data_IF_669272496268
#
_entry.id   IF_669272496268
#
_cell.length_a   1.000
_cell.length_b   1.000
_cell.length_c   1.000
_cell.angle_alpha   90.00
_cell.angle_beta   90.00
_cell.angle_gamma   90.00
#
_symmetry.space_group_name_H-M   'P 1'
#
loop_
_entity.id
_entity.type
_entity.pdbx_description
1 polymer ?
#
# COMPACT_ATOMS: atom_id res chain seq x y z
N UNK A 1 -21.51 5.00 18.46
CA UNK A 1 -20.93 4.04 17.32
C UNK A 1 -20.51 4.67 15.93
N UNK A 2 -21.25 5.57 15.11
CA UNK A 2 -21.26 5.40 14.09
C UNK A 2 -21.25 7.09 13.65
N UNK A 3 -21.30 8.02 14.41
CA UNK A 3 -20.92 9.52 14.02
C UNK A 3 -19.06 9.65 13.86
N UNK A 4 -18.23 9.15 14.88
CA UNK A 4 -16.95 9.13 15.09
C UNK A 4 -16.29 8.33 13.73
N UNK A 5 -16.39 7.22 13.28
CA UNK A 5 -15.84 6.51 11.67
C UNK A 5 -16.14 7.74 10.21
N UNK A 6 -17.34 8.52 10.14
CA UNK A 6 -17.41 9.15 9.60
C UNK A 6 -16.83 10.56 9.26
N UNK A 7 -16.38 11.30 10.76
CA UNK A 7 -15.26 12.23 10.90
C UNK A 7 -13.96 11.78 10.63
N UNK A 8 -13.59 10.78 10.89
CA UNK A 8 -12.53 10.10 10.68
C UNK A 8 -12.31 10.10 9.05
N UNK A 9 -12.80 9.26 8.39
CA UNK A 9 -12.78 9.33 6.88
C UNK A 9 -13.20 10.82 6.38
N UNK A 10 -14.03 11.49 6.67
CA UNK A 10 -13.82 13.20 6.12
C UNK A 10 -12.36 13.87 6.48
N UNK A 11 -11.75 13.20 7.88
CA UNK A 11 -10.66 14.30 7.77
C UNK A 11 -9.38 13.58 7.33
N UNK A 12 -9.09 12.00 7.30
CA UNK A 12 -8.96 11.36 6.16
C UNK A 12 -8.50 11.86 5.06
N UNK A 13 -9.42 12.18 4.28
CA UNK A 13 -9.95 12.21 2.93
C UNK A 13 -9.30 14.05 2.70
N UNK A 14 -9.66 14.90 3.67
CA UNK A 14 -8.92 16.11 3.89
C UNK A 14 -7.51 16.06 3.87
N UNK A 15 -7.03 15.28 4.69
CA UNK A 15 -5.60 15.16 4.84
C UNK A 15 -4.80 14.98 3.57
N UNK A 16 -5.31 13.63 2.94
CA UNK A 16 -4.71 13.43 1.56
C UNK A 16 -4.85 14.30 -0.01
N UNK A 17 -5.45 15.58 0.56
CA UNK A 17 -5.62 16.43 -0.61
C UNK A 17 -4.63 17.71 -1.01
N UNK A 18 -3.68 18.06 0.43
CA UNK A 18 -2.81 19.25 0.37
C UNK A 18 -1.79 18.74 0.93
N UNK A 19 -0.51 19.19 -0.09
CA UNK A 19 0.48 18.56 -0.26
C UNK A 19 1.74 19.71 0.68
N UNK A 20 1.41 19.83 1.57
CA UNK A 20 1.86 20.85 3.05
C UNK A 20 2.56 19.73 4.20
N UNK A 21 3.58 20.41 4.91
CA UNK A 21 4.56 20.59 5.98
C UNK A 21 3.72 20.06 7.23
N UNK A 22 2.48 20.30 7.76
CA UNK A 22 1.39 19.97 8.04
C UNK A 22 1.15 18.20 8.34
N UNK A 23 1.01 17.73 7.08
CA UNK A 23 1.11 16.65 6.71
C UNK A 23 1.91 15.80 7.82
N UNK A 24 3.47 16.62 7.86
CA UNK A 24 4.57 15.71 8.42
C UNK A 24 3.95 15.56 9.92
N UNK A 25 3.32 17.00 10.55
CA UNK A 25 3.13 16.93 12.21
C UNK A 25 1.90 16.21 12.36
N UNK A 26 0.64 16.08 11.47
CA UNK A 26 -0.43 15.42 11.47
C UNK A 26 0.01 14.30 11.62
N UNK A 27 0.41 13.31 10.50
CA UNK A 27 0.91 12.15 10.79
C UNK A 27 2.36 11.33 12.28
N UNK A 28 3.04 12.72 12.38
CA UNK A 28 3.62 12.65 13.82
C UNK A 28 2.87 12.29 14.71
N UNK A 29 1.72 13.60 15.09
CA UNK A 29 0.36 13.57 16.02
C UNK A 29 -0.08 12.15 16.06
N UNK A 30 -1.55 11.41 14.66
CA UNK A 30 -1.90 10.43 15.21
C UNK A 30 -0.55 9.11 14.77
N UNK A 31 0.04 9.33 14.77
CA UNK A 31 1.28 7.98 14.99
C UNK A 31 1.41 7.66 16.16
N UNK A 32 1.67 8.83 17.00
CA UNK A 32 2.05 8.99 18.24
C UNK A 32 0.63 8.05 19.34
N UNK A 33 -0.96 8.63 18.95
CA UNK A 33 -2.12 8.44 19.11
C UNK A 33 -2.38 6.72 18.80
N UNK A 34 -1.75 6.47 18.10
CA UNK A 34 -2.14 4.91 17.29
C UNK A 34 -0.87 4.27 18.56
N UNK A 35 -0.11 4.51 18.20
CA UNK A 35 1.02 3.96 19.11
C UNK A 35 0.60 4.13 20.40
N UNK A 36 0.14 4.87 21.52
CA UNK A 36 -0.06 4.87 22.81
C UNK A 36 -1.39 3.82 23.09
N UNK A 37 -2.07 3.77 21.90
CA UNK A 37 -3.20 3.15 21.75
C UNK A 37 -3.04 1.47 20.88
N UNK A 38 -2.74 1.68 20.55
CA UNK A 38 -1.91 -0.24 20.41
C UNK A 38 -1.13 -0.60 21.19
N UNK A 39 -0.12 0.34 22.08
CA UNK A 39 0.23 -0.32 23.08
C UNK A 39 -0.57 -0.93 24.18
N UNK A 40 -1.45 -0.43 24.59
CA UNK A 40 -2.58 -1.24 26.10
C UNK A 40 -3.55 -2.29 25.26
N UNK A 41 -3.52 -2.33 23.71
CA UNK A 41 -4.15 -3.17 23.05
C UNK A 41 -3.31 -4.62 22.55
N UNK A 42 -2.05 -4.19 21.93
CA UNK A 42 -1.63 -5.15 22.28
C UNK A 42 -0.54 -5.74 23.15
N UNK A 43 -0.83 -5.07 24.74
CA UNK A 43 0.02 -5.82 25.72
C UNK A 43 0.67 -6.97 25.18
N UNK A 44 1.73 -7.48 25.08
CA UNK A 44 2.92 -8.19 25.08
C UNK A 44 2.93 -8.83 25.74
N UNK A 45 2.45 -10.60 26.08
CA UNK A 45 2.38 -10.86 27.68
C UNK A 45 3.29 -12.63 27.30
N UNK A 46 4.56 -12.84 27.41
CA UNK A 46 5.25 -13.96 26.90
C UNK A 46 4.47 -15.17 27.55
N UNK A 47 4.33 -16.26 27.23
CA UNK A 47 3.38 -17.53 27.96
C UNK A 47 4.37 -17.89 28.91
N UNK A 48 5.59 -17.63 28.99
CA UNK A 48 7.23 -18.29 29.84
C UNK A 48 7.20 -19.86 29.27
N UNK A 49 6.64 -20.56 28.72
CA UNK A 49 6.23 -21.90 28.07
C UNK A 49 7.70 -22.24 27.55
N UNK A 50 7.93 -23.39 27.18
CA UNK A 50 9.16 -24.01 26.05
C UNK A 50 8.19 -24.09 25.10
N UNK A 51 8.65 -24.14 23.57
CA UNK A 51 7.84 -23.93 22.56
C UNK A 51 7.09 -23.21 22.15
N UNK A 52 6.51 -22.72 23.26
CA UNK A 52 5.22 -21.24 23.33
C UNK A 52 5.82 -20.02 22.89
N UNK A 53 6.69 -20.17 24.04
CA UNK A 53 7.75 -18.76 23.85
C UNK A 53 7.91 -18.26 21.98
N UNK A 54 8.79 -19.17 21.61
CA UNK A 54 9.15 -19.33 20.10
C UNK A 54 7.67 -19.53 19.42
N UNK A 55 6.98 -19.87 19.08
CA UNK A 55 5.50 -19.34 18.58
C UNK A 55 4.98 -18.07 18.76
N UNK A 56 4.73 -17.82 19.80
CA UNK A 56 4.05 -16.23 20.61
C UNK A 56 5.10 -15.32 19.72
N UNK A 57 6.16 -15.10 20.30
CA UNK A 57 6.78 -13.99 20.11
C UNK A 57 7.22 -14.22 18.32
N UNK A 58 7.21 -14.97 17.54
CA UNK A 58 7.44 -15.25 16.11
C UNK A 58 6.21 -14.66 15.49
N UNK A 59 4.70 -14.82 16.34
CA UNK A 59 3.71 -14.62 15.71
C UNK A 59 3.31 -12.95 15.86
N UNK A 60 3.66 -12.55 17.45
CA UNK A 60 3.29 -10.80 17.69
C UNK A 60 4.45 -10.24 16.85
N UNK A 61 5.84 -10.90 16.18
CA UNK A 61 6.29 -9.87 14.73
C UNK A 61 6.01 -10.12 13.32
N UNK A 62 5.49 -11.46 13.16
CA UNK A 62 4.93 -11.50 11.64
C UNK A 62 3.46 -11.64 11.31
N UNK A 63 2.60 -12.07 12.19
CA UNK A 63 1.47 -11.87 11.91
C UNK A 63 1.07 -10.71 12.01
N UNK A 64 1.13 -9.54 12.78
CA UNK A 64 1.01 -7.95 12.28
C UNK A 64 1.48 -7.51 11.35
N UNK A 65 2.69 -7.56 10.50
CA UNK A 65 3.44 -7.38 9.33
C UNK A 65 3.00 -8.19 8.27
N UNK A 66 2.31 -9.57 8.25
CA UNK A 66 1.49 -9.97 7.03
C UNK A 66 0.58 -9.45 6.77
N UNK A 67 -0.25 -9.03 7.80
CA UNK A 67 -1.89 -8.36 7.91
C UNK A 67 -1.43 -7.29 7.30
N UNK A 68 -0.72 -6.07 7.69
CA UNK A 68 -0.17 -4.58 6.89
C UNK A 68 0.09 -5.28 5.18
N UNK A 69 0.87 -6.18 5.17
CA UNK A 69 1.19 -6.56 4.10
C UNK A 69 -0.23 -6.54 2.99
N UNK A 70 -0.69 -7.55 3.32
CA UNK A 70 -2.02 -7.81 2.43
C UNK A 70 -2.54 -6.57 2.64
N UNK A 71 -3.11 -5.44 3.06
CA UNK A 71 -3.23 -4.57 3.26
C UNK A 71 -3.00 -3.74 2.48
N UNK A 72 -1.74 -3.60 2.44
CA UNK A 72 -1.13 -2.54 1.49
C UNK A 72 -1.37 -3.05 -0.16
N UNK A 73 -1.10 -4.46 -0.16
CA UNK A 73 -1.70 -4.93 -2.15
C UNK A 73 -2.91 -4.55 -1.87
N UNK A 74 -3.87 -4.93 -1.23
CA UNK A 74 -5.27 -4.69 -1.40
C UNK A 74 -5.75 -3.37 -1.82
N UNK A 75 -5.20 -2.46 -1.12
CA UNK A 75 -5.19 -0.55 -1.32
C UNK A 75 -4.17 -0.26 -2.46
N UNK A 76 -3.53 -0.91 -3.02
CA UNK A 76 -2.86 -0.78 -4.25
C UNK A 76 -3.37 -0.69 -5.70
N UNK A 77 -3.88 0.43 -6.57
CA UNK A 77 -4.73 0.48 -7.22
C UNK A 77 -3.77 0.08 -8.68
N UNK A 78 -2.48 -0.31 -8.42
CA UNK A 78 -1.72 -1.13 -9.96
C UNK A 78 -2.36 -2.35 -9.58
N UNK A 79 -2.37 -2.89 -8.27
CA UNK A 79 -2.86 -4.43 -7.95
C UNK A 79 -3.84 -4.83 -8.91
N UNK A 80 -5.23 -4.02 -8.90
CA UNK A 80 -6.13 -4.31 -9.65
C UNK A 80 -6.36 -4.08 -11.29
N UNK A 81 -5.31 -3.27 -11.14
CA UNK A 81 -4.96 -2.70 -12.90
C UNK A 81 -4.23 -3.55 -13.56
N UNK A 82 -3.36 -4.66 -12.47
CA UNK A 82 -2.79 -5.32 -13.11
C UNK A 82 -4.27 -6.98 -13.62
N UNK A 83 -4.61 -7.52 -12.12
CA UNK A 83 -6.07 -8.47 -12.28
C UNK A 83 -6.64 -8.12 -13.20
N UNK A 84 -7.23 -6.69 -13.53
CA UNK A 84 -8.14 -6.18 -14.93
C UNK A 84 -7.49 -6.63 -16.10
N UNK A 85 -5.80 -6.74 -16.40
CA UNK A 85 -5.54 -6.47 -17.70
C UNK A 85 -5.21 -8.49 -17.93
N UNK A 86 -5.16 -9.42 -16.45
CA UNK A 86 -5.10 -10.31 -16.90
C UNK A 86 -6.11 -11.05 -16.85
N UNK A 87 -7.05 -10.80 -16.24
CA UNK A 87 -8.64 -11.32 -16.56
C UNK A 87 -9.19 -10.94 -18.01
N UNK A 88 -8.94 -9.46 -18.46
CA UNK A 88 -9.74 -9.23 -19.51
C UNK A 88 -8.88 -9.58 -20.74
N UNK A 89 -7.54 -9.77 -20.66
CA UNK A 89 -6.80 -10.26 -21.78
C UNK A 89 -5.77 -11.21 -21.64
N UNK A 90 -6.18 -12.56 -20.74
CA UNK A 90 -5.64 -13.62 -20.31
C UNK A 90 -3.67 -12.82 -20.10
N UNK A 91 -3.82 -12.00 -19.78
CA UNK A 91 -2.40 -11.37 -19.71
C UNK A 91 -1.22 -11.75 -20.75
N UNK A 92 -1.44 -11.65 -21.86
CA UNK A 92 -1.12 -12.20 -23.38
C UNK A 92 0.11 -11.01 -23.72
N UNK A 93 -0.47 -9.74 -23.33
CA UNK A 93 -0.01 -8.32 -23.78
C UNK A 93 1.74 -7.71 -22.39
N UNK A 94 1.34 -8.45 -21.11
CA UNK A 94 2.24 -8.18 -20.29
C UNK A 94 3.53 -8.94 -20.39
N UNK A 95 4.60 -8.21 -21.09
CA UNK A 95 5.63 -8.64 -21.15
C UNK A 95 6.61 -8.89 -19.63
N UNK A 96 7.29 -10.33 -20.06
CA UNK A 96 7.74 -10.59 -17.77
C UNK A 96 8.53 -9.33 -17.72
N UNK A 97 9.21 -8.61 -18.35
CA UNK A 97 9.72 -6.94 -17.70
C UNK A 97 9.03 -6.52 -17.08
N UNK A 98 7.92 -5.91 -18.26
CA UNK A 98 6.86 -5.08 -17.22
C UNK A 98 6.42 -5.94 -15.94
N UNK A 99 5.76 -6.87 -16.02
CA UNK A 99 5.41 -7.96 -15.42
C UNK A 99 5.98 -7.19 -13.80
N UNK A 100 7.23 -7.74 -13.83
CA UNK A 100 8.61 -7.11 -12.88
C UNK A 100 8.30 -5.99 -11.99
N UNK A 101 8.47 -5.30 -13.56
CA UNK A 101 8.79 -4.18 -12.65
C UNK A 101 7.74 -3.25 -11.93
N UNK A 102 5.77 -4.04 -12.86
CA UNK A 102 4.63 -3.84 -11.40
C UNK A 102 4.89 -4.36 -10.78
N UNK A 103 5.29 -5.90 -10.13
CA UNK A 103 5.00 -6.32 -9.00
C UNK A 103 6.20 -5.71 -8.18
N UNK A 104 7.33 -5.18 -8.54
CA UNK A 104 8.14 -4.71 -7.60
C UNK A 104 7.33 -3.25 -7.09
N UNK A 105 7.39 -2.67 -7.97
CA UNK A 105 6.00 -1.45 -7.83
C UNK A 105 5.20 -1.73 -6.46
N UNK A 106 4.13 -2.96 -6.65
CA UNK A 106 3.38 -3.09 -5.93
C UNK A 106 3.98 -3.53 -4.69
N UNK A 107 5.07 -4.87 -4.51
CA UNK A 107 5.55 -4.87 -3.21
C UNK A 107 6.30 -4.14 -2.70
N UNK A 108 7.02 -3.63 -3.20
CA UNK A 108 7.80 -2.34 -3.11
C UNK A 108 6.97 -1.44 -1.63
N UNK A 109 5.67 -0.75 -2.54
CA UNK A 109 5.19 0.17 -1.55
C UNK A 109 4.10 -0.63 -0.47
N UNK A 110 3.40 -1.87 -0.62
CA UNK A 110 3.04 -2.50 0.25
C UNK A 110 3.56 -3.03 1.55
N UNK A 111 5.11 -3.36 1.21
CA UNK A 111 6.35 -3.58 2.15
C UNK A 111 6.66 -2.53 3.18
N UNK A 112 6.17 -1.45 2.88
CA UNK A 112 6.77 -0.07 3.91
C UNK A 112 6.28 -0.57 5.26
N UNK A 113 5.02 -0.53 5.40
CA UNK A 113 4.69 -0.43 6.96
C UNK A 113 5.17 -1.89 7.13
N UNK A 114 5.47 -3.58 6.71
CA UNK A 114 5.67 -4.52 7.34
C UNK A 114 7.10 -4.48 8.12
N UNK A 115 7.68 -4.18 6.95
CA UNK A 115 9.45 -3.21 7.46
C UNK A 115 8.94 -2.86 8.75
N UNK A 116 8.48 -1.31 8.56
CA UNK A 116 8.40 -0.34 9.75
C UNK A 116 8.43 -1.30 10.90
N UNK A 117 7.12 -2.21 10.58
CA UNK A 117 6.44 -3.16 12.14
C UNK A 117 7.69 -3.47 12.72
N UNK A 118 8.28 -4.68 11.71
CA UNK A 118 9.30 -5.52 12.28
C UNK A 118 10.32 -5.12 12.53
N UNK A 119 11.31 -3.76 12.65
CA UNK A 119 12.23 -2.64 12.96
C UNK A 119 11.46 -2.29 14.37
N UNK A 120 10.59 -1.89 14.44
CA UNK A 120 9.94 -1.24 15.55
C UNK A 120 10.04 -2.75 16.92
N UNK A 121 9.49 -3.36 16.10
CA UNK A 121 9.27 -4.45 16.80
C UNK A 121 10.86 -5.28 17.60
N UNK A 122 11.90 -5.53 16.36
CA UNK A 122 13.34 -5.89 16.88
C UNK A 122 13.84 -4.52 18.02
N UNK A 123 13.47 -3.61 17.18
CA UNK A 123 14.25 -2.24 18.31
C UNK A 123 13.50 -2.28 19.55
N UNK A 124 12.33 -2.83 20.07
CA UNK A 124 11.89 -2.60 21.25
C UNK A 124 12.53 -4.40 21.82
N UNK A 125 12.54 -5.46 21.25
CA UNK A 125 13.33 -6.41 21.57
C UNK A 125 12.65 -7.12 22.55
N UNK A 126 11.18 -7.20 22.91
CA UNK A 126 10.08 -8.05 23.53
C UNK A 126 9.74 -9.18 23.49
N UNK A 127 9.69 -8.96 22.07
CA UNK A 127 9.14 -10.14 21.75
C UNK A 127 10.30 -11.01 21.21
N UNK A 128 11.27 -10.87 20.98
CA UNK A 128 12.58 -11.53 20.11
C UNK A 128 13.42 -12.06 21.65
N UNK A 129 13.32 -11.20 22.64
CA UNK A 129 13.92 -12.30 24.48
C UNK A 129 12.83 -13.41 24.14
N UNK A 130 11.37 -12.64 24.24
CA UNK A 130 10.53 -14.21 24.34
C UNK A 130 10.79 -15.12 23.77
N UNK A 131 10.44 -14.96 22.31
CA UNK A 131 11.05 -16.03 21.10
C UNK A 131 11.94 -16.78 21.73
N UNK A 132 12.98 -16.10 21.50
CA UNK A 132 14.88 -16.48 21.68
C UNK A 132 15.18 -17.22 22.85
N UNK A 133 14.58 -16.64 24.16
CA UNK A 133 14.77 -16.89 25.82
C UNK A 133 15.13 -18.33 26.01
N UNK A 134 14.19 -19.69 25.01
CA UNK A 134 14.31 -21.11 25.05
C UNK A 134 15.69 -21.48 24.72
N UNK A 135 16.06 -20.37 23.71
CA UNK A 135 17.81 -21.45 22.79
C UNK A 135 18.89 -20.78 23.26
N UNK A 136 18.71 -20.03 24.51
CA UNK A 136 20.24 -19.67 24.99
C UNK A 136 20.58 -21.09 25.68
N UNK A 137 21.94 -21.10 25.15
CA UNK A 137 22.95 -21.98 25.90
C UNK A 137 23.13 -21.38 27.38
N UNK A 138 23.02 -22.26 28.69
CA UNK A 138 23.28 -21.72 29.73
C UNK A 138 24.68 -21.73 29.85
N UNK A 139 25.41 -22.58 29.34
CA UNK A 139 26.78 -22.65 29.38
C UNK A 139 27.33 -21.17 28.43
N UNK A 140 26.75 -20.78 28.23
CA UNK A 140 27.30 -19.68 27.63
C UNK A 140 26.98 -18.24 28.59
N UNK A 141 26.92 -18.39 30.19
CA UNK A 141 26.11 -17.36 30.91
C UNK A 141 27.36 -18.12 32.37
N UNK A 142 28.16 -16.89 32.14
CA UNK A 142 29.00 -17.37 32.94
C UNK A 142 28.61 -16.97 34.00
N UNK A 143 29.17 -18.51 35.33
CA UNK A 143 28.96 -19.45 36.34
C UNK A 143 27.46 -19.78 36.71
N UNK A 144 26.85 -20.04 35.62
CA UNK A 144 25.36 -20.75 35.68
C UNK A 144 25.16 -21.60 36.29
N UNK A 145 24.34 -22.03 37.08
CA UNK A 145 24.34 -23.57 37.71
C UNK A 145 24.03 -24.45 36.42
N UNK A 146 24.07 -25.64 36.87
CA UNK A 146 24.52 -26.64 36.30
C UNK A 146 22.33 -27.32 36.14
N UNK A 147 22.05 -27.22 35.21
CA UNK A 147 20.56 -27.41 35.37
C UNK A 147 19.87 -28.68 34.61
N UNK A 148 19.53 -29.44 34.85
CA UNK A 148 18.69 -30.41 33.91
C UNK A 148 17.29 -30.54 33.06
N UNK A 149 17.14 -28.90 33.09
CA UNK A 149 15.88 -28.81 32.21
C UNK A 149 16.08 -27.39 31.60
N UNK A 150 17.07 -27.04 31.06
CA UNK A 150 18.03 -25.45 30.86
C UNK A 150 16.82 -25.08 30.01
N UNK A 151 16.27 -25.70 28.77
CA UNK A 151 15.20 -25.06 28.06
C UNK A 151 13.58 -24.67 28.72
N UNK A 152 13.41 -25.32 30.06
CA UNK A 152 12.83 -24.56 30.71
C UNK A 152 12.73 -24.19 31.78
N UNK A 153 14.00 -23.72 31.97
CA UNK A 153 14.51 -22.47 32.93
C UNK A 153 14.52 -21.41 32.25
N UNK A 154 15.44 -21.30 31.11
CA UNK A 154 15.81 -20.24 30.08
C UNK A 154 14.52 -19.55 29.45
N UNK A 155 13.21 -20.48 29.04
CA UNK A 155 11.87 -19.97 28.73
C UNK A 155 10.98 -19.09 29.57
N UNK A 156 11.73 -19.07 31.29
CA UNK A 156 10.80 -18.20 32.25
C UNK A 156 11.61 -16.86 32.05
N UNK A 157 12.75 -16.76 31.77
CA UNK A 157 13.24 -15.51 32.18
C UNK A 157 12.89 -14.19 31.88
N UNK A 158 11.78 -14.09 30.53
CA UNK A 158 11.27 -12.97 30.38
C UNK A 158 10.29 -12.69 30.95
N UNK A 159 9.46 -13.99 31.65
CA UNK A 159 8.38 -13.17 32.71
C UNK A 159 9.28 -12.87 34.36
N UNK A 160 10.60 -12.81 34.55
CA UNK A 160 10.84 -13.01 35.78
C UNK A 160 10.55 -13.93 36.94
N UNK A 161 9.84 -15.37 36.12
CA UNK A 161 8.79 -16.41 36.77
C UNK A 161 10.07 -17.25 37.54
N UNK A 162 11.09 -17.01 38.27
CA UNK A 162 12.78 -18.05 38.64
C UNK A 162 12.80 -18.08 39.83
N UNK A 163 13.14 -19.10 40.95
CA UNK A 163 13.78 -18.99 41.74
C UNK A 163 14.72 -17.68 42.23
N UNK A 164 14.89 -16.78 43.22
CA UNK A 164 15.81 -16.21 43.53
C UNK A 164 17.47 -15.91 42.85
N UNK A 165 18.46 -18.05 43.36
CA UNK A 165 19.18 -17.65 43.37
C UNK A 165 19.50 -17.85 41.67
N UNK A 166 18.55 -17.85 40.63
CA UNK A 166 18.44 -17.95 38.91
C UNK A 166 18.17 -16.41 38.79
N UNK A 167 17.42 -15.96 39.56
CA UNK A 167 17.09 -14.42 39.18
C UNK A 167 17.96 -13.12 39.16
N UNK A 168 19.58 -13.38 39.46
CA UNK A 168 20.52 -12.75 39.13
C UNK A 168 21.00 -12.75 37.31
N UNK A 169 20.49 -13.35 36.96
CA UNK A 169 21.20 -13.76 35.72
C UNK A 169 20.09 -13.30 34.59
N UNK A 170 18.79 -12.77 35.29
CA UNK A 170 17.97 -12.41 34.21
C UNK A 170 17.99 -11.19 33.75
N UNK A 171 19.14 -10.36 34.29
CA UNK A 171 19.35 -8.73 33.72
C UNK A 171 20.64 -9.26 32.48
N UNK A 172 21.59 -10.20 32.65
CA UNK A 172 22.33 -10.27 31.69
C UNK A 172 21.82 -10.92 30.57
N UNK A 173 20.90 -12.24 30.61
CA UNK A 173 19.93 -12.68 29.68
C UNK A 173 19.11 -11.65 29.11
N UNK A 174 18.37 -11.33 29.61
CA UNK A 174 17.76 -9.88 28.91
C UNK A 174 18.52 -9.07 28.20
N UNK A 175 19.56 -8.49 28.33
CA UNK A 175 20.20 -7.80 27.84
C UNK A 175 20.59 -8.27 26.59
N UNK A 176 21.24 -9.33 26.76
CA UNK A 176 22.29 -10.14 25.10
C UNK A 176 21.15 -10.29 24.83
N UNK A 177 19.86 -10.72 24.89
CA UNK A 177 18.82 -10.76 23.44
C UNK A 177 18.37 -9.48 23.05
N UNK A 178 18.09 -8.79 24.20
CA UNK A 178 17.95 -7.13 23.47
C UNK A 178 18.93 -6.31 22.33
N UNK A 179 20.40 -6.96 22.75
CA UNK A 179 21.26 -6.62 22.05
C UNK A 179 21.10 -7.21 20.70
N UNK A 180 20.84 -8.42 20.98
CA UNK A 180 21.15 -8.93 19.17
C UNK A 180 20.13 -8.65 18.56
N UNK A 181 18.76 -8.65 19.35
CA UNK A 181 17.49 -7.48 18.64
C UNK A 181 17.87 -6.40 17.47
N UNK A 182 18.29 -5.71 18.87
CA UNK A 182 18.15 -4.38 18.36
C UNK A 182 19.37 -4.16 17.31
N UNK A 183 20.58 -4.50 17.53
CA UNK A 183 21.54 -5.01 16.34
C UNK A 183 20.98 -5.81 14.71
N UNK A 184 19.89 -6.53 15.35
CA UNK A 184 19.08 -7.02 13.71
C UNK A 184 18.12 -6.02 13.27
N UNK A 185 17.69 -5.56 14.11
CA UNK A 185 17.25 -4.34 13.60
C UNK A 185 17.84 -3.15 12.99
N UNK A 186 18.68 -2.68 13.73
CA UNK A 186 20.00 -1.58 12.74
C UNK A 186 20.12 -2.18 11.64
N UNK A 187 20.49 -3.41 11.67
CA UNK A 187 20.73 -4.36 10.62
C UNK A 187 19.92 -3.96 8.96
N UNK A 188 18.81 -4.29 9.24
CA UNK A 188 17.71 -4.26 8.79
C UNK A 188 17.34 -2.79 8.20
N UNK A 189 17.48 -1.86 8.87
CA UNK A 189 17.46 -0.52 8.63
C UNK A 189 18.18 -0.16 7.77
N UNK A 190 19.84 -0.37 8.09
CA UNK A 190 20.67 -0.51 6.96
C UNK A 190 20.36 -1.20 5.42
N UNK A 191 20.58 -1.98 5.50
CA UNK A 191 19.79 -2.96 4.05
C UNK A 191 18.73 -2.59 3.43
N UNK A 192 17.95 -2.36 4.27
CA UNK A 192 16.37 -2.07 2.87
C UNK A 192 17.18 -0.15 3.09
N UNK A 193 17.62 0.71 3.77
CA UNK A 193 17.84 1.72 3.34
C UNK A 193 19.22 2.07 1.82
N UNK A 194 19.86 1.13 1.95
CA UNK A 194 20.59 0.62 0.87
C UNK A 194 20.15 0.72 -0.33
N UNK A 195 19.07 -0.41 0.09
CA UNK A 195 18.24 -1.08 -1.32
C UNK A 195 17.45 -0.06 -1.78
N UNK A 196 16.56 0.50 -0.91
CA UNK A 196 15.90 1.84 -1.62
C UNK A 196 16.68 2.57 -2.74
N UNK A 197 17.69 3.45 -1.87
CA UNK A 197 19.09 3.70 -2.74
C UNK A 197 19.52 3.41 -4.01
N UNK A 198 19.73 2.10 -4.39
CA UNK A 198 20.12 0.89 -5.27
C UNK A 198 18.87 1.68 -6.13
N UNK A 199 18.06 1.14 -5.71
CA UNK A 199 16.34 0.88 -6.57
C UNK A 199 16.33 1.89 -7.01
N UNK A 200 16.44 3.05 -6.40
CA UNK A 200 16.29 4.63 -7.25
C UNK A 200 17.25 5.26 -7.73
N UNK A 201 18.37 4.97 -7.93
CA UNK A 201 19.95 5.00 -8.74
C UNK A 201 19.27 3.98 -9.88
N UNK A 202 19.20 2.65 -9.88
CA UNK A 202 18.68 1.92 -10.75
C UNK A 202 17.55 2.45 -12.26
N UNK A 203 16.54 2.77 -11.32
CA UNK A 203 15.64 3.37 -11.96
C UNK A 203 15.60 4.59 -12.37
N UNK A 204 16.41 5.54 -11.99
CA UNK A 204 16.82 6.80 -12.34
C UNK A 204 18.25 6.45 -13.99
N UNK A 205 18.69 5.32 -13.56
CA UNK A 205 20.05 5.24 -14.77
C UNK A 205 19.57 4.32 -16.49
N UNK A 206 17.97 3.92 -15.25
CA UNK A 206 17.55 2.70 -16.66
C UNK A 206 15.73 3.26 -17.12
N UNK A 207 15.71 4.88 -16.85
CA UNK A 207 15.02 5.55 -16.98
C UNK A 207 15.14 5.91 -18.75
N UNK A 208 14.48 5.34 -19.65
CA UNK A 208 14.75 5.79 -20.94
C UNK A 208 14.09 7.57 -20.94
N UNK A 209 12.96 7.60 -20.44
CA UNK A 209 12.86 9.56 -20.09
C UNK A 209 13.64 9.90 -19.67
N UNK A 210 13.34 11.38 -20.25
CA UNK A 210 13.89 12.52 -19.47
C UNK A 210 13.16 13.05 -18.41
N UNK A 211 13.98 13.68 -17.08
CA UNK A 211 13.29 13.59 -15.99
C UNK A 211 12.09 14.66 -16.15
N UNK A 212 12.16 15.39 -16.70
CA UNK A 212 11.46 16.60 -16.88
C UNK A 212 9.70 15.75 -17.54
N UNK A 213 9.91 15.04 -18.96
CA UNK A 213 8.74 14.29 -18.98
C UNK A 213 8.36 13.19 -18.37
N UNK A 214 9.05 12.74 -17.32
CA UNK A 214 8.18 11.95 -16.69
C UNK A 214 7.58 12.44 -15.78
N UNK A 215 8.12 13.73 -15.08
CA UNK A 215 7.43 14.28 -13.70
C UNK A 215 5.85 15.31 -14.88
N UNK A 216 6.14 15.56 -16.23
CA UNK A 216 5.34 16.13 -16.94
C UNK A 216 4.10 14.37 -16.80
N UNK A 217 4.34 13.44 -17.34
CA UNK A 217 3.58 12.40 -17.45
C UNK A 217 2.69 12.15 -16.25
N UNK A 218 3.92 12.22 -15.06
CA UNK A 218 2.85 12.11 -13.36
C UNK A 218 1.32 13.24 -13.38
N UNK A 219 2.48 14.18 -13.75
CA UNK A 219 1.11 15.20 -13.39
C UNK A 219 -0.52 15.18 -14.41
N UNK A 220 -0.11 14.86 -15.91
CA UNK A 220 -1.01 14.25 -16.63
C UNK A 220 -1.75 13.32 -15.94
N UNK A 221 -1.68 12.17 -15.51
CA UNK A 221 -1.58 10.86 -15.20
C UNK A 221 -3.17 11.49 -13.72
N UNK A 222 -2.44 12.16 -12.82
CA UNK A 222 -3.01 12.91 -11.92
C UNK A 222 -4.38 13.92 -12.20
N UNK A 223 -4.15 14.47 -13.17
CA UNK A 223 -5.37 15.51 -13.82
C UNK A 223 -6.06 14.57 -14.78
N UNK A 224 -5.81 13.74 -15.35
CA UNK A 224 -6.67 12.75 -16.37
C UNK A 224 -7.54 12.05 -14.79
N UNK A 225 -7.12 11.45 -14.21
CA UNK A 225 -7.51 10.79 -12.72
C UNK A 225 -8.92 11.32 -12.60
N UNK A 226 -8.60 12.60 -12.03
CA UNK A 226 -9.51 13.62 -11.10
C UNK A 226 -10.12 14.37 -11.95
N UNK A 227 -9.95 14.50 -13.65
CA UNK A 227 -11.21 15.02 -14.52
C UNK A 227 -12.13 13.56 -14.49
N UNK A 228 -11.55 12.42 -14.54
CA UNK A 228 -12.19 11.15 -15.28
C UNK A 228 -13.65 10.65 -14.48
N UNK A 229 -12.53 11.02 -12.77
CA UNK A 229 -13.64 10.31 -12.08
C UNK A 229 -14.53 11.83 -12.08
N UNK A 230 -14.48 12.93 -12.00
CA UNK A 230 -15.67 13.83 -11.91
C UNK A 230 -16.67 14.04 -12.87
N UNK A 231 -15.94 14.21 -13.91
CA UNK A 231 -16.86 13.38 -15.27
C UNK A 231 -17.83 12.46 -15.21
N UNK A 232 -17.07 11.41 -14.08
CA UNK A 232 -17.76 9.74 -14.27
C UNK A 232 -19.05 10.23 -13.47
N UNK A 233 -19.01 10.53 -12.40
CA UNK A 233 -19.66 11.12 -11.18
C UNK A 233 -20.73 11.88 -11.79
N UNK A 234 -20.74 12.88 -12.52
CA UNK A 234 -21.79 13.83 -13.28
C UNK A 234 -22.06 13.00 -14.58
N UNK A 235 -21.55 12.12 -15.49
CA UNK A 235 -22.52 10.97 -16.33
C UNK A 235 -23.39 10.08 -15.69
N UNK A 236 -22.51 9.17 -14.28
CA UNK A 236 -23.66 8.44 -13.86
C UNK A 236 -24.81 9.39 -13.33
N UNK A 237 -24.63 10.60 -12.90
CA UNK A 237 -25.79 10.93 -12.09
C UNK A 237 -27.10 11.55 -13.78
N UNK A 238 -26.34 12.05 -14.17
CA UNK A 238 -27.03 12.21 -15.55
C UNK A 238 -27.83 10.95 -16.38
N UNK A 239 -27.75 10.09 -16.26
CA UNK A 239 -27.79 8.65 -17.25
C UNK A 239 -29.05 8.10 -15.76
N UNK A 240 -28.87 8.71 -14.60
CA UNK A 240 -29.39 8.23 -13.41
C UNK A 240 -30.76 9.06 -13.37
N UNK A 241 -30.53 10.47 -13.58
CA UNK A 241 -32.15 11.24 -13.26
C UNK A 241 -32.58 11.51 -15.28
N UNK A 242 -31.91 10.40 -16.25
CA UNK A 242 -32.53 10.09 -17.32
C UNK A 242 -33.84 9.04 -17.10
N UNK A 243 -33.30 7.87 -16.35
CA UNK A 243 -33.83 6.21 -16.14
C UNK A 243 -34.79 7.07 -14.90
N UNK A 244 -35.21 7.69 -13.83
CA UNK A 244 -36.07 8.40 -12.77
C UNK A 244 -36.55 9.08 -13.59
N UNK A 245 -36.80 9.93 -15.03
CA UNK A 245 -37.54 10.81 -15.52
C UNK A 245 -38.56 10.20 -15.99
N UNK A 246 -37.82 9.06 -16.85
CA UNK A 246 -38.73 7.88 -17.64
C UNK A 246 -39.63 7.13 -16.67
N UNK A 247 -39.48 6.81 -15.87
CA UNK A 247 -40.24 5.98 -14.96
C UNK A 247 -41.19 6.81 -13.87
N UNK A 248 -40.96 7.79 -13.40
CA UNK A 248 -42.21 8.59 -12.80
C UNK A 248 -42.34 9.82 -13.48
N UNK A 249 -41.90 10.00 -14.88
CA UNK A 249 -42.63 11.42 -15.73
C UNK A 249 -41.63 12.76 -15.27
N UNK A 250 -41.34 12.71 -13.96
CA UNK A 250 -40.16 13.97 -13.83
C UNK A 250 -39.08 13.12 -12.70
N UNK A 251 -38.45 14.30 -12.78
CA UNK A 251 -36.95 14.61 -11.66
C UNK A 251 -36.97 15.64 -11.25
N UNK A 252 -37.07 15.70 -9.71
CA UNK A 252 -36.53 16.29 -8.88
C UNK A 252 -34.99 16.81 -9.10
N UNK A 253 -34.15 18.05 -9.30
CA UNK A 253 -32.64 18.19 -9.21
C UNK A 253 -32.79 19.94 -8.61
N UNK A 254 -31.32 19.78 -8.22
CA UNK A 254 -30.77 21.34 -7.68
C UNK A 254 -30.88 21.77 -8.75
N UNK A 255 -30.90 23.29 -8.72
CA UNK A 255 -30.96 23.84 -10.40
C UNK A 255 -29.35 24.05 -10.87
N UNK A 256 -28.46 23.86 -10.05
CA UNK A 256 -27.31 24.11 -10.40
C UNK A 256 -27.00 22.36 -11.52
N UNK A 257 -27.65 21.32 -11.15
CA UNK A 257 -27.69 20.40 -11.57
C UNK A 257 -28.54 20.20 -13.07
N UNK A 258 -29.53 20.94 -13.06
CA UNK A 258 -30.00 21.42 -14.43
C UNK A 258 -29.22 22.20 -15.27
N UNK A 259 -28.37 23.01 -14.79
CA UNK A 259 -27.50 23.56 -16.10
C UNK A 259 -26.40 22.46 -16.38
N UNK A 260 -25.63 22.23 -15.43
CA UNK A 260 -25.21 20.87 -15.77
C UNK A 260 -25.66 19.93 -16.83
N UNK A 261 -27.01 19.83 -17.16
CA UNK A 261 -27.54 19.03 -17.42
C UNK A 261 -27.77 19.22 -19.44
N UNK A 262 -28.12 20.75 -19.32
CA UNK A 262 -28.24 21.51 -20.42
C UNK A 262 -27.11 21.52 -21.09
N UNK A 263 -26.37 22.09 -20.16
CA UNK A 263 -24.49 21.96 -21.06
C UNK A 263 -23.99 20.52 -21.64
N UNK A 264 -24.45 19.46 -21.02
CA UNK A 264 -23.97 17.98 -21.46
C UNK A 264 -24.86 17.08 -22.22
N UNK A 265 -26.15 18.20 -23.03
CA UNK A 265 -26.90 17.43 -24.07
C UNK A 265 -26.39 17.14 -25.41
N UNK A 266 -26.27 15.88 -25.45
CA UNK A 266 -25.79 15.29 -26.70
C UNK A 266 -24.51 14.37 -26.34
N UNK A 267 -24.33 14.17 -24.73
CA UNK A 267 -23.33 13.03 -24.05
C UNK A 267 -23.81 11.91 -24.51
N UNK A 268 -22.95 10.91 -24.98
CA UNK A 268 -22.89 9.62 -25.43
C UNK A 268 -24.00 8.84 -24.29
N UNK A 269 -24.97 8.41 -24.05
CA UNK A 269 -26.23 7.75 -23.46
C UNK A 269 -25.43 6.24 -23.08
N UNK A 270 -24.70 5.72 -23.93
CA UNK A 270 -24.21 4.54 -23.36
C UNK A 270 -22.78 4.19 -23.99
N UNK A 271 -21.80 3.89 -22.78
CA UNK A 271 -20.56 3.40 -22.90
C UNK A 271 -20.13 2.11 -23.16
N UNK A 272 -20.01 1.38 -24.33
CA UNK A 272 -20.08 0.13 -24.25
C UNK A 272 -18.93 -0.71 -23.20
N UNK A 273 -19.39 -1.61 -23.14
CA UNK A 273 -18.05 -2.64 -22.18
C UNK A 273 -17.00 -2.80 -22.56
N UNK A 274 -16.76 -2.57 -24.15
CA UNK A 274 -15.70 -2.39 -24.89
C UNK A 274 -14.59 -1.16 -25.05
N UNK A 275 -15.36 -0.40 -24.57
CA UNK A 275 -14.49 0.75 -24.68
C UNK A 275 -14.27 0.98 -22.81
N UNK A 276 -14.90 0.63 -22.37
CA UNK A 276 -13.85 0.46 -20.62
C UNK A 276 -12.95 -0.60 -20.85
N UNK A 277 -13.33 -1.52 -21.21
CA UNK A 277 -12.21 -2.59 -21.23
C UNK A 277 -10.67 -1.83 -22.10
N UNK A 278 -11.16 -0.84 -22.82
CA UNK A 278 -9.98 -0.21 -23.88
C UNK A 278 -8.93 0.44 -22.61
N UNK A 279 -9.42 1.25 -22.02
CA UNK A 279 -9.11 2.54 -21.16
C UNK A 279 -8.19 2.24 -19.78
N UNK A 280 -9.19 0.74 -19.25
CA UNK A 280 -8.35 -0.04 -17.80
C UNK A 280 -7.22 -1.01 -18.45
N UNK A 281 -6.59 -0.90 -17.24
CA UNK A 281 -5.19 -1.77 -16.96
C UNK A 281 -4.18 -0.73 -17.23
N UNK A 282 -3.11 -1.58 -17.38
CA UNK A 282 -1.72 -1.08 -17.20
C UNK A 282 -1.29 -0.40 -18.25
N UNK A 283 -0.71 0.76 -17.88
CA UNK A 283 0.05 1.40 -19.11
C UNK A 283 1.27 1.76 -19.04
N UNK A 284 2.17 0.87 -20.05
CA UNK A 284 3.87 1.58 -20.06
C UNK A 284 3.91 2.78 -21.02
N UNK A 285 4.78 3.55 -20.84
CA UNK A 285 4.78 4.79 -21.91
C UNK A 285 5.23 4.04 -23.03
N UNK A 286 4.87 4.52 -24.01
CA UNK A 286 4.67 4.08 -25.99
C UNK A 286 4.94 5.95 -26.43
N UNK A 287 5.26 5.92 -27.62
CA UNK A 287 5.24 6.88 -28.58
C UNK A 287 4.83 6.00 -29.73
N UNK A 288 3.82 6.57 -30.38
CA UNK A 288 3.21 6.51 -31.76
C UNK A 288 3.10 7.16 -32.68
N UNK A 289 4.16 7.44 -34.02
CA UNK A 289 4.49 8.14 -34.60
C UNK A 289 5.03 9.50 -33.61
N UNK A 290 5.85 9.37 -33.39
CA UNK A 290 7.18 10.20 -32.50
C UNK A 290 5.96 11.13 -31.28
N UNK A 291 4.35 10.51 -31.48
CA UNK A 291 3.49 11.28 -30.39
C UNK A 291 3.98 10.51 -29.48
N UNK A 292 4.23 11.14 -27.96
CA UNK A 292 3.86 10.64 -27.07
C UNK A 292 2.42 10.15 -26.02
N UNK A 293 1.79 9.03 -25.86
CA UNK A 293 0.93 8.64 -25.31
C UNK A 293 1.21 8.33 -24.06
N UNK A 294 0.54 9.16 -23.04
CA UNK A 294 0.61 8.88 -21.28
C UNK A 294 -0.85 8.53 -20.66
N UNK A 295 -1.37 7.54 -21.42
CA UNK A 295 -2.61 6.71 -20.69
C UNK A 295 -3.26 5.69 -21.72
N UNK A 296 -3.55 5.37 -20.99
CA UNK A 296 -4.75 4.16 -21.99
C UNK A 296 -6.06 5.51 -22.72
N UNK A 297 -6.35 5.86 -22.02
CA UNK A 297 -7.51 6.80 -22.02
C UNK A 297 -6.91 7.68 -23.76
N UNK A 298 -5.65 8.24 -23.25
CA UNK A 298 -5.13 8.87 -24.27
C UNK A 298 -5.29 8.57 -25.36
N UNK A 299 -4.81 7.14 -25.48
CA UNK A 299 -4.34 6.15 -26.85
C UNK A 299 -5.44 5.76 -27.55
N UNK A 300 -6.64 5.47 -26.77
CA UNK A 300 -8.08 5.54 -27.02
C UNK A 300 -8.44 6.49 -27.57
N UNK A 301 -8.42 7.74 -27.44
CA UNK A 301 -8.92 9.24 -27.94
C UNK A 301 -8.04 9.53 -29.24
N UNK A 302 -6.46 9.19 -29.24
CA UNK A 302 -6.66 9.37 -30.31
C UNK A 302 -6.53 8.12 -31.70
N UNK A 303 -6.50 7.45 -31.39
CA UNK A 303 -7.13 6.31 -32.34
C UNK A 303 -8.67 6.62 -32.78
N UNK A 304 -9.62 6.87 -31.72
CA UNK A 304 -10.52 7.57 -32.26
C UNK A 304 -10.95 8.43 -32.78
N UNK A 305 -10.06 9.69 -32.59
CA UNK A 305 -10.15 10.87 -33.38
C UNK A 305 -9.62 10.58 -34.61
N UNK A 306 -8.64 9.68 -34.76
CA UNK A 306 -7.97 9.68 -36.57
C UNK A 306 -8.65 9.01 -36.98
N UNK A 307 -9.56 8.09 -36.58
CA UNK A 307 -10.60 6.65 -37.23
C UNK A 307 -11.67 8.08 -37.67
N UNK A 308 -12.41 9.17 -36.85
CA UNK A 308 -12.79 9.83 -37.31
C UNK A 308 -12.75 10.68 -38.26
N UNK A 309 -11.88 10.83 -38.53
CA UNK A 309 -10.70 12.43 -39.39
C UNK A 309 -10.24 11.56 -41.03
N UNK A 310 -10.17 10.57 -40.75
CA UNK A 310 -10.18 9.70 -41.99
C UNK A 310 -12.07 9.37 -42.31
N UNK A 311 -12.61 8.59 -41.93
CA UNK A 311 -14.14 8.80 -42.31
C UNK A 311 -14.39 9.81 -42.83
N UNK A 312 -14.16 11.13 -42.33
CA UNK A 312 -14.51 13.05 -43.11
C UNK A 312 -13.90 13.01 -43.66
N UNK A 313 -13.03 12.54 -44.28
CA UNK A 313 -11.92 12.60 -45.74
C UNK A 313 -12.53 11.70 -46.75
N UNK A 314 -12.98 10.91 -46.37
CA UNK A 314 -13.73 9.29 -47.15
C UNK A 314 -15.20 10.17 -47.73
N UNK A 315 -16.07 10.70 -46.62
CA UNK A 315 -17.56 11.88 -47.44
C UNK A 315 -17.25 12.62 -47.91
N UNK A 316 -16.22 13.61 -48.04
CA UNK A 316 -15.78 14.88 -48.45
C UNK A 316 -15.48 14.47 -50.25
N UNK A 317 -15.02 13.51 -50.36
CA UNK A 317 -14.46 12.61 -51.80
C UNK A 317 -15.33 12.14 -52.74
N UNK A 318 -16.77 11.93 -51.88
CA UNK A 318 -18.06 10.96 -52.62
C UNK A 318 -19.36 11.80 -52.82
#
# INVERSE_FOLDING_TARGET
MSALFSEYFKFIAFVFKNKDTAIVNGLIGLGTIISQTAYNILAFSCPCAPKENYLYGMAAIGVPALALFVIGVILNQNTWDIVSECSNRKCRKLSGTAAFALLGSIVGRAAVAPITWSVISLLRGQAYVCALSEFIDPSSVDNFPPTKDAAKIMARFPCKDLPAPLLIYSGEVERRLKYESQLLGWLMVGVVSLSVFLVLCLKHCCSSLGYQQEAYWSHYRSNEKALFQRTAEVHAKLNAANNVKTFFGFVEMENQEKELLAKSQGARSVIPSVDWNRITGVYMYREINDTPMYSRLNKWAYYTNDNSNQHMIETDLA
#
